data_IF_450339103981
#
_entry.id   IF_450339103981
#
_cell.length_a   1.000
_cell.length_b   1.000
_cell.length_c   1.000
_cell.angle_alpha   90.00
_cell.angle_beta   90.00
_cell.angle_gamma   90.00
#
_symmetry.space_group_name_H-M   'P 1'
#
loop_
_entity.id
_entity.type
_entity.pdbx_description
1 polymer ?
#
# COMPACT_ATOMS: atom_id res chain seq x y z
N UNK A 1 -1.76 33.05 -68.55
CA UNK A 1 -1.46 31.97 -67.83
C UNK A 1 -1.41 32.52 -66.70
N UNK A 2 -2.18 31.95 -65.77
CA UNK A 2 -2.71 31.49 -64.53
C UNK A 2 -2.10 30.49 -63.53
N UNK A 3 -0.68 31.24 -62.87
CA UNK A 3 0.03 30.12 -61.95
C UNK A 3 -0.90 30.36 -60.58
N UNK A 4 -1.78 29.02 -60.04
CA UNK A 4 -2.29 29.26 -59.02
C UNK A 4 -1.68 27.97 -58.15
N UNK A 5 -1.30 29.39 -56.79
CA UNK A 5 -0.96 28.42 -55.97
C UNK A 5 -1.30 27.06 -55.09
N UNK A 6 -0.52 26.42 -55.14
CA UNK A 6 -1.60 25.13 -54.45
C UNK A 6 -1.26 24.86 -52.49
N UNK A 7 -2.50 25.07 -52.32
CA UNK A 7 -2.24 25.42 -50.56
C UNK A 7 -1.80 24.04 -50.31
N UNK A 8 -0.98 23.69 -49.93
CA UNK A 8 -0.08 22.56 -49.02
C UNK A 8 -0.85 22.56 -47.97
N UNK A 9 -1.76 21.86 -47.38
CA UNK A 9 -2.42 21.27 -46.18
C UNK A 9 -1.44 20.61 -45.35
N UNK A 10 -0.56 20.95 -44.39
CA UNK A 10 0.25 20.13 -43.39
C UNK A 10 -0.63 19.39 -42.31
N UNK A 11 -1.22 18.35 -42.57
CA UNK A 11 -2.05 17.46 -41.56
C UNK A 11 -0.90 17.25 -40.43
N UNK A 12 -1.02 18.06 -39.10
CA UNK A 12 0.09 17.68 -38.45
C UNK A 12 -0.53 16.77 -37.44
N UNK A 13 0.15 15.63 -37.13
CA UNK A 13 -0.28 14.33 -36.37
C UNK A 13 0.00 14.79 -35.07
N UNK A 14 -0.92 15.22 -34.59
CA UNK A 14 -0.66 15.15 -33.17
C UNK A 14 -0.30 14.23 -32.69
N UNK A 15 0.34 13.67 -32.01
CA UNK A 15 1.68 12.76 -31.06
C UNK A 15 0.49 12.39 -29.77
N UNK A 16 -0.38 11.94 -29.07
CA UNK A 16 -0.78 11.46 -28.32
C UNK A 16 -0.10 11.32 -27.08
N UNK A 17 0.57 11.77 -26.46
CA UNK A 17 2.02 10.52 -25.75
C UNK A 17 0.69 10.10 -24.55
N UNK A 18 1.15 8.67 -24.28
CA UNK A 18 -0.14 7.96 -23.64
C UNK A 18 0.52 8.90 -21.82
N UNK A 19 -0.54 8.69 -21.36
CA UNK A 19 -0.22 9.65 -19.75
C UNK A 19 0.86 8.13 -19.16
N UNK A 20 2.00 9.00 -18.67
CA UNK A 20 2.71 7.88 -17.83
C UNK A 20 1.74 7.83 -16.65
N UNK A 21 0.89 6.80 -16.35
CA UNK A 21 1.21 6.29 -14.90
C UNK A 21 2.04 5.92 -13.76
N UNK A 22 1.95 6.76 -13.27
CA UNK A 22 3.14 7.27 -12.07
C UNK A 22 2.90 5.99 -11.16
N UNK A 23 3.66 4.95 -11.26
CA UNK A 23 3.58 3.36 -10.47
C UNK A 23 3.86 4.33 -8.77
N UNK A 24 2.92 4.70 -8.22
CA UNK A 24 3.43 4.73 -7.31
C UNK A 24 3.99 3.79 -5.98
N UNK A 25 5.17 4.62 -5.66
CA UNK A 25 5.60 3.43 -4.56
C UNK A 25 4.87 2.86 -3.74
N UNK A 26 4.18 1.98 -2.97
CA UNK A 26 3.47 1.65 -2.17
C UNK A 26 4.45 1.99 -0.76
N UNK A 27 5.68 2.29 -0.85
CA UNK A 27 6.33 2.14 0.64
C UNK A 27 6.60 4.06 0.53
N UNK A 28 5.81 4.61 -0.12
CA UNK A 28 6.15 6.22 0.01
C UNK A 28 5.88 7.03 1.42
N UNK A 29 4.60 6.66 1.61
CA UNK A 29 3.79 6.65 2.76
C UNK A 29 4.90 7.02 4.03
N UNK A 30 6.11 6.35 3.94
CA UNK A 30 7.22 5.82 5.35
C UNK A 30 8.38 7.05 4.74
N UNK A 31 7.98 7.79 3.43
CA UNK A 31 9.63 9.00 3.28
C UNK A 31 9.19 9.78 3.85
N UNK A 32 10.19 10.31 4.42
CA UNK A 32 10.29 11.48 5.28
C UNK A 32 9.59 11.25 6.81
N UNK A 33 9.96 10.08 6.84
CA UNK A 33 9.19 10.20 8.45
C UNK A 33 10.64 9.31 9.38
N UNK A 34 10.40 9.28 10.55
CA UNK A 34 11.47 8.81 11.65
C UNK A 34 10.87 7.67 12.14
N UNK A 35 10.89 6.49 12.21
CA UNK A 35 10.75 5.23 13.16
C UNK A 35 11.51 5.42 13.96
N UNK A 36 10.55 4.81 14.76
CA UNK A 36 10.03 4.79 16.09
C UNK A 36 10.99 3.23 17.41
N UNK A 37 10.63 3.58 18.27
CA UNK A 37 10.48 1.62 18.72
C UNK A 37 10.09 0.64 18.16
N UNK A 38 10.12 0.05 18.04
CA UNK A 38 9.89 -1.03 17.48
C UNK A 38 8.53 -2.02 18.58
N UNK A 39 6.80 -2.07 19.19
CA UNK A 39 6.43 -2.33 20.29
C UNK A 39 5.72 -3.96 19.42
N UNK A 40 4.95 -4.80 20.06
CA UNK A 40 4.83 -6.13 19.60
C UNK A 40 3.56 -6.23 19.50
N UNK A 41 2.68 -5.05 20.29
CA UNK A 41 0.98 -5.67 19.95
C UNK A 41 0.92 -3.72 19.56
N UNK A 42 -0.34 -3.84 18.60
CA UNK A 42 -1.51 -2.59 18.56
C UNK A 42 -2.39 -2.72 19.79
N UNK A 43 -3.62 -2.36 19.92
CA UNK A 43 -5.06 -2.01 20.23
C UNK A 43 -5.56 -2.46 20.06
N UNK A 44 -6.38 -3.80 20.84
CA UNK A 44 -7.60 -4.26 19.73
C UNK A 44 -8.19 -3.97 18.77
N UNK A 45 -8.82 -2.59 18.87
CA UNK A 45 -9.81 -1.59 17.67
C UNK A 45 -8.97 -1.26 16.99
N UNK A 46 -7.45 -1.23 16.61
CA UNK A 46 -7.28 -1.68 15.60
C UNK A 46 -6.45 -2.29 14.28
N UNK A 47 -7.10 -3.64 14.90
CA UNK A 47 -6.60 -4.50 13.66
C UNK A 47 -7.26 -4.73 12.85
N UNK A 48 -8.44 -3.74 12.55
CA UNK A 48 -9.49 -3.92 11.50
C UNK A 48 -9.18 -2.42 10.51
N UNK A 49 -8.08 -1.86 11.06
CA UNK A 49 -7.74 -0.70 10.17
C UNK A 49 -6.30 -0.93 9.58
N UNK A 50 -5.80 -2.32 9.48
CA UNK A 50 -4.60 -2.59 9.05
C UNK A 50 -4.63 -2.86 7.49
N UNK A 51 -4.04 -2.77 7.04
CA UNK A 51 -4.08 -2.23 5.10
C UNK A 51 -2.77 -3.20 4.63
N UNK A 52 -2.71 -4.29 3.35
CA UNK A 52 -1.38 -4.23 2.75
C UNK A 52 -1.00 -3.29 1.64
N UNK A 53 0.16 -2.75 1.81
CA UNK A 53 0.75 -2.07 1.11
C UNK A 53 1.61 -2.87 -0.56
N UNK A 54 1.77 -3.52 0.12
CA UNK A 54 2.84 -4.72 -0.52
C UNK A 54 2.37 -6.37 -0.35
N UNK A 55 2.79 -7.41 -0.75
CA UNK A 55 3.29 -8.76 -0.15
C UNK A 55 3.59 -8.88 1.08
N UNK A 56 4.28 -8.10 1.77
CA UNK A 56 4.86 -8.33 2.22
C UNK A 56 5.24 -7.49 3.77
N UNK A 57 4.58 -6.24 3.66
CA UNK A 57 4.55 -4.81 4.28
C UNK A 57 2.39 -4.45 4.62
N UNK A 58 2.32 -4.53 5.75
CA UNK A 58 1.21 -3.58 6.34
C UNK A 58 1.42 -1.90 6.57
N UNK A 59 0.24 -1.65 6.64
CA UNK A 59 0.21 -0.25 7.59
C UNK A 59 -1.15 0.21 8.28
N UNK A 60 -1.23 0.72 9.33
CA UNK A 60 -1.95 1.26 10.07
C UNK A 60 -1.62 2.56 10.55
N UNK A 61 -2.65 3.45 9.38
CA UNK A 61 -3.24 4.91 9.72
C UNK A 61 -3.34 5.74 10.90
N UNK A 62 -2.97 5.63 11.96
CA UNK A 62 -3.38 6.14 13.50
C UNK A 62 -3.90 7.58 13.29
N UNK A 63 -3.03 8.25 12.40
CA UNK A 63 -3.08 10.21 12.51
C UNK A 63 -2.45 10.27 10.99
N UNK A 64 -2.84 11.87 10.75
CA UNK A 64 -1.85 12.39 9.78
C UNK A 64 -0.37 12.35 9.94
N UNK A 65 0.15 12.38 11.45
CA UNK A 65 1.37 12.72 11.88
C UNK A 65 1.98 10.89 11.96
N UNK A 66 1.18 9.83 12.86
CA UNK A 66 1.71 9.08 12.83
C UNK A 66 1.04 7.77 12.25
N UNK A 67 1.57 6.91 11.24
CA UNK A 67 1.54 5.54 10.86
C UNK A 67 2.34 4.34 11.24
N UNK A 68 1.86 3.20 11.48
CA UNK A 68 2.37 2.28 11.86
C UNK A 68 2.39 1.21 10.49
N UNK A 69 4.20 0.66 11.06
CA UNK A 69 4.54 -0.42 9.41
C UNK A 69 4.73 -1.31 10.18
N UNK A 70 4.25 -2.69 9.56
CA UNK A 70 4.80 -3.72 10.34
C UNK A 70 5.11 -4.72 8.68
N UNK A 71 6.38 -4.98 8.87
CA UNK A 71 6.93 -5.74 8.06
C UNK A 71 7.17 -7.65 8.54
N UNK A 72 6.28 -7.97 7.33
CA UNK A 72 6.11 -9.48 7.58
C UNK A 72 7.04 -9.99 7.53
N UNK A 73 7.66 -11.78 8.78
CA UNK A 73 8.71 -12.32 8.15
C UNK A 73 8.90 -12.61 6.89
N UNK A 74 8.02 -13.32 6.57
CA UNK A 74 8.09 -13.67 5.53
C UNK A 74 7.13 -13.55 4.30
N UNK A 75 7.15 -13.43 2.97
CA UNK A 75 6.12 -12.99 2.12
C UNK A 75 5.01 -13.55 1.97
N UNK A 76 3.99 -12.58 1.77
CA UNK A 76 2.45 -13.71 2.22
C UNK A 76 1.89 -13.45 0.53
N UNK A 77 1.54 -14.78 -0.07
CA UNK A 77 1.81 -14.81 -1.52
C UNK A 77 0.28 -14.28 -1.55
N UNK A 78 -0.29 -13.66 -2.40
CA UNK A 78 -1.05 -13.06 -2.63
C UNK A 78 -2.22 -12.20 -2.21
N UNK A 79 -0.78 -11.37 -1.11
CA UNK A 79 -1.42 -10.01 -0.41
C UNK A 79 -1.42 -9.05 -1.22
N UNK A 80 -2.03 -8.05 -1.85
CA UNK A 80 -1.88 -6.81 -2.34
C UNK A 80 -2.53 -5.29 -1.64
N UNK A 81 -2.73 -4.46 -1.87
CA UNK A 81 -3.44 -3.15 -1.29
C UNK A 81 -5.08 -3.55 -1.13
N UNK A 82 -5.63 -4.33 -2.24
CA UNK A 82 -7.07 -4.61 -2.47
C UNK A 82 -7.53 -5.91 -1.50
N UNK A 83 -6.50 -6.43 -0.76
CA UNK A 83 -6.86 -7.73 -0.13
C UNK A 83 -7.48 -7.38 1.68
N UNK A 84 -8.82 -7.94 1.65
CA UNK A 84 -9.36 -7.90 3.08
C UNK A 84 -8.09 -8.64 3.85
N UNK A 85 -8.17 -8.35 5.31
CA UNK A 85 -7.21 -9.00 6.26
C UNK A 85 -8.00 -9.86 7.21
N UNK A 86 -7.73 -11.05 7.27
CA UNK A 86 -8.56 -11.65 8.32
C UNK A 86 -7.57 -12.38 9.29
N UNK A 87 -7.92 -11.65 10.85
CA UNK A 87 -6.66 -11.58 11.86
C UNK A 87 -7.40 -13.07 12.40
N UNK A 88 -6.76 -13.59 13.26
CA UNK A 88 -6.99 -14.76 14.57
C UNK A 88 -6.47 -13.77 15.51
N UNK A 89 -6.99 -12.91 16.22
CA UNK A 89 -6.67 -12.59 17.77
C UNK A 89 -7.18 -12.90 18.76
N UNK A 90 -6.19 -12.80 19.61
CA UNK A 90 -6.31 -14.04 20.91
C UNK A 90 -5.60 -12.92 22.11
N UNK A 91 -6.78 -11.96 22.81
CA UNK A 91 -6.45 -11.14 23.68
C UNK A 91 -6.72 -10.12 23.28
N UNK A 92 -5.64 -8.75 23.65
CA UNK A 92 -5.36 -7.41 23.72
C UNK A 92 -5.41 -6.60 22.06
N UNK A 93 -5.37 -7.61 21.17
CA UNK A 93 -5.54 -6.30 20.06
C UNK A 93 -4.08 -7.40 18.80
N UNK A 94 -3.55 -7.08 17.71
CA UNK A 94 -2.86 -7.53 17.06
C UNK A 94 -1.56 -7.65 17.54
N UNK A 95 -1.07 -8.38 17.41
CA UNK A 95 0.53 -9.08 18.03
C UNK A 95 1.38 -9.48 17.21
N UNK A 96 2.65 -9.40 17.11
CA UNK A 96 3.90 -9.75 16.64
C UNK A 96 3.55 -11.48 16.72
N UNK A 97 3.84 -12.17 15.59
CA UNK A 97 3.01 -13.83 15.65
C UNK A 97 2.06 -13.88 15.92
N UNK A 98 0.95 -13.03 15.18
CA UNK A 98 -0.59 -13.46 15.17
C UNK A 98 -0.63 -13.77 13.93
N UNK A 99 -1.40 -14.88 13.74
CA UNK A 99 -1.74 -14.85 12.11
C UNK A 99 -2.88 -14.36 11.47
N UNK A 100 -2.41 -14.33 10.05
CA UNK A 100 -3.77 -13.59 9.37
C UNK A 100 -3.97 -14.42 8.33
N UNK A 101 -5.10 -14.14 7.44
CA UNK A 101 -5.35 -14.17 5.88
C UNK A 101 -5.59 -13.22 5.14
N UNK A 102 -4.94 -13.22 3.78
CA UNK A 102 -5.52 -12.37 2.70
C UNK A 102 -6.79 -13.28 2.40
N UNK A 103 -7.35 -12.81 2.03
CA UNK A 103 -8.75 -12.69 1.05
C UNK A 103 -9.10 -11.40 -0.17
N UNK A 104 -9.46 -12.03 -0.77
CA UNK A 104 -9.41 -11.12 -2.00
C UNK A 104 -10.89 -10.49 -2.17
N UNK A 105 -10.89 -9.46 -2.49
CA UNK A 105 -12.18 -8.83 -2.95
C UNK A 105 -13.11 -9.50 -4.09
N UNK A 106 -14.36 -10.07 -3.49
CA UNK A 106 -15.02 -10.46 -4.80
C UNK A 106 -14.78 -12.19 -4.71
N UNK A 107 -13.39 -12.37 -4.06
CA UNK A 107 -13.52 -13.98 -4.57
C UNK A 107 -14.04 -14.79 -3.24
N UNK A 108 -13.90 -14.32 -2.54
CA UNK A 108 -14.38 -14.93 -0.75
C UNK A 108 -13.18 -16.08 -0.36
N UNK A 109 -12.21 -16.20 -1.16
CA UNK A 109 -11.66 -17.27 -0.84
C UNK A 109 -10.38 -16.96 -0.29
N UNK A 110 -9.91 -17.36 1.20
CA UNK A 110 -8.59 -17.05 2.19
C UNK A 110 -7.86 -17.31 1.60
N UNK A 111 -6.67 -16.71 1.28
CA UNK A 111 -5.33 -16.66 0.95
C UNK A 111 -4.41 -18.17 2.52
N UNK A 112 -3.23 -18.05 1.96
CA UNK A 112 -2.68 -18.54 2.88
C UNK A 112 -2.11 -18.15 4.11
N UNK A 113 -2.20 -18.86 5.53
CA UNK A 113 -1.77 -17.92 6.64
C UNK A 113 -0.45 -17.54 6.63
N UNK A 114 -0.66 -16.15 7.20
CA UNK A 114 0.93 -15.55 7.36
C UNK A 114 0.69 -14.82 8.77
N UNK A 115 1.97 -14.15 8.39
CA UNK A 115 2.26 -14.13 10.45
C UNK A 115 2.73 -12.82 10.42
N UNK A 116 2.61 -11.91 11.42
CA UNK A 116 2.85 -10.30 11.57
C UNK A 116 4.22 -10.26 12.22
N UNK A 117 4.70 -9.35 11.95
CA UNK A 117 6.52 -8.89 12.65
C UNK A 117 5.81 -7.91 13.32
N UNK A 118 6.98 -6.91 13.74
CA UNK A 118 6.81 -6.13 14.93
C UNK A 118 5.89 -5.05 13.89
N UNK A 119 5.56 -4.27 14.86
CA UNK A 119 4.86 -2.54 14.83
C UNK A 119 5.68 -1.70 15.19
N UNK A 120 6.23 -0.88 13.80
CA UNK A 120 7.16 0.43 14.37
C UNK A 120 6.44 1.55 14.04
N UNK A 121 6.56 2.48 14.47
CA UNK A 121 6.26 3.83 14.50
C UNK A 121 6.84 4.81 13.46
N UNK A 122 6.21 4.96 12.55
CA UNK A 122 6.69 6.20 11.71
C UNK A 122 6.03 7.76 11.91
N UNK A 123 6.69 8.66 12.27
CA UNK A 123 6.43 9.99 12.61
C UNK A 123 7.05 11.05 11.49
N UNK A 124 5.70 11.59 11.32
CA UNK A 124 6.64 12.84 10.65
C UNK A 124 7.50 13.85 11.92
N UNK A 125 8.60 14.31 10.91
CA UNK A 125 9.43 15.01 11.59
C UNK A 125 8.72 16.82 11.22
N UNK A 126 8.59 17.48 12.56
CA UNK A 126 8.13 18.86 12.55
C UNK A 126 9.37 19.82 11.31
N UNK A 127 8.82 20.69 10.64
CA UNK A 127 9.82 21.20 10.29
C UNK A 127 10.34 22.64 10.56
#
# INVERSE_FOLDING_TARGET
MSLRPGLLLAAGLAATAPAATRDRDPLSEFTGRVAGAPVRCLNADRAGSLQAVDDRTLIYRESSRRIWRNDLPDVCPGLDDDSILVFEVFGGGPCKGDTFRAVRRGSGIPGPMCRLGSFVPYVKVKP
#
